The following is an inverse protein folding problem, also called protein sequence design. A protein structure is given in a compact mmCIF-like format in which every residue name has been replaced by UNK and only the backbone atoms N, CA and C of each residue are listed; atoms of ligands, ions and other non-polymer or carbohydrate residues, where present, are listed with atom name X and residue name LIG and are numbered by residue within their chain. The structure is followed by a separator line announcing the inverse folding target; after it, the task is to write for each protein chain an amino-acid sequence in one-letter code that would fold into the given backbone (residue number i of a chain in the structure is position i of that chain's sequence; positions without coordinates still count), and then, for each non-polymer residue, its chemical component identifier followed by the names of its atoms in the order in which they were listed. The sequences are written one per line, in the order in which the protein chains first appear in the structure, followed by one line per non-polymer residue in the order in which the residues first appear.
data_IF_155262761774
#
_entry.id   IF_155262761774
#
_cell.length_a   1.000
_cell.length_b   1.000
_cell.length_c   1.000
_cell.angle_alpha   90.00
_cell.angle_beta   90.00
_cell.angle_gamma   90.00
#
_symmetry.space_group_name_H-M   'P 1'
#
loop_
_entity.id
_entity.type
_entity.pdbx_description
1 polymer ?
#
# COMPACT_ATOMS: atom_id res chain seq x y z
N UNK A 1 -2.34 -0.88 -53.63
CA UNK A 1 -1.33 -1.24 -52.95
C UNK A 1 -1.13 -0.14 -52.10
N UNK A 2 -1.72 1.09 -52.29
CA UNK A 2 -1.83 2.42 -50.90
C UNK A 2 -2.13 1.80 -49.52
N UNK A 3 -3.14 0.84 -49.64
CA UNK A 3 -3.58 0.59 -48.12
C UNK A 3 -2.76 -0.18 -47.27
N UNK A 4 -1.86 -0.92 -48.01
CA UNK A 4 -1.56 -1.82 -47.54
C UNK A 4 0.08 -1.33 -46.52
N UNK A 5 0.56 -0.23 -47.71
CA UNK A 5 1.91 0.46 -46.71
C UNK A 5 1.45 1.30 -45.46
N UNK A 6 -0.28 1.79 -45.22
CA UNK A 6 -0.39 2.70 -44.45
C UNK A 6 -0.97 1.30 -43.10
N UNK A 7 -1.35 0.52 -43.13
CA UNK A 7 -1.02 -0.58 -42.53
C UNK A 7 -0.33 -0.86 -42.04
N UNK A 8 1.55 -1.15 -42.66
CA UNK A 8 2.43 -1.93 -42.21
C UNK A 8 2.69 -0.56 -41.41
N UNK A 9 2.73 0.77 -41.54
CA UNK A 9 3.32 2.08 -41.02
C UNK A 9 2.10 2.41 -39.36
N UNK A 10 1.13 1.95 -39.61
CA UNK A 10 0.39 2.20 -38.10
C UNK A 10 1.05 1.12 -37.36
N UNK A 11 1.01 -0.12 -37.69
CA UNK A 11 1.52 -1.63 -37.07
C UNK A 11 2.85 -1.43 -36.57
N UNK A 12 3.86 -0.79 -37.45
CA UNK A 12 5.02 -0.46 -36.49
C UNK A 12 5.52 0.77 -35.89
N UNK A 13 4.49 1.65 -36.24
CA UNK A 13 4.45 2.93 -34.99
C UNK A 13 3.58 2.19 -33.98
N UNK A 14 2.52 1.59 -33.81
CA UNK A 14 1.92 1.09 -32.89
C UNK A 14 2.81 0.29 -31.84
N UNK A 15 3.45 -1.00 -32.75
CA UNK A 15 4.89 -1.45 -32.13
C UNK A 15 5.99 -0.76 -31.22
N UNK A 16 6.36 0.23 -31.79
CA UNK A 16 7.28 1.44 -31.38
C UNK A 16 6.66 2.02 -30.48
N UNK A 17 5.75 2.85 -30.24
CA UNK A 17 5.12 3.16 -29.38
C UNK A 17 5.20 1.58 -27.75
N UNK A 18 4.80 0.96 -28.31
CA UNK A 18 4.69 -0.15 -27.08
C UNK A 18 5.96 -0.39 -26.58
N UNK A 19 6.97 -0.67 -27.51
CA UNK A 19 8.43 -1.14 -27.00
C UNK A 19 9.30 0.20 -26.38
N UNK A 20 8.69 1.59 -27.18
CA UNK A 20 9.32 2.47 -26.29
C UNK A 20 8.64 3.28 -25.41
N UNK A 21 7.38 3.37 -24.72
CA UNK A 21 6.26 3.33 -24.11
C UNK A 21 6.94 3.90 -22.58
N UNK A 22 7.06 5.85 -22.23
CA UNK A 22 8.06 6.21 -21.77
C UNK A 22 7.47 5.62 -20.13
N UNK A 23 8.05 6.05 -19.03
CA UNK A 23 7.58 5.60 -17.54
C UNK A 23 7.09 6.55 -17.54
N UNK A 24 6.82 7.49 -17.81
CA UNK A 24 5.51 8.70 -17.76
C UNK A 24 4.21 8.17 -17.08
N UNK A 25 3.92 7.74 -18.60
CA UNK A 25 2.47 6.47 -18.97
C UNK A 25 2.18 5.84 -17.39
N UNK A 26 3.28 5.35 -17.06
CA UNK A 26 3.10 4.09 -15.79
C UNK A 26 2.96 4.94 -15.09
N UNK A 27 3.80 6.31 -14.63
CA UNK A 27 3.30 7.21 -13.72
C UNK A 27 1.79 7.75 -13.71
N UNK A 28 1.31 8.15 -14.69
CA UNK A 28 0.13 8.45 -14.77
C UNK A 28 -0.99 7.77 -14.61
N UNK A 29 -1.02 6.31 -15.18
CA UNK A 29 -1.54 4.96 -14.83
C UNK A 29 -1.51 4.83 -13.42
N UNK A 30 -1.17 4.94 -12.54
CA UNK A 30 -1.03 4.95 -10.92
C UNK A 30 -1.47 5.62 -10.54
N UNK A 31 -1.30 6.79 -10.82
CA UNK A 31 -1.97 8.30 -10.29
C UNK A 31 -2.96 8.36 -10.69
N UNK A 32 -3.87 8.01 -11.71
CA UNK A 32 -5.30 7.83 -11.79
C UNK A 32 -5.79 6.70 -10.92
N UNK A 33 -5.16 5.52 -10.77
CA UNK A 33 -5.93 4.34 -10.05
C UNK A 33 -5.49 4.61 -8.51
N UNK A 34 -4.91 5.72 -8.22
CA UNK A 34 -4.79 6.22 -6.62
C UNK A 34 -5.94 7.09 -6.46
N UNK A 35 -6.51 7.72 -7.49
CA UNK A 35 -7.27 9.13 -7.26
C UNK A 35 -5.70 10.11 -6.87
N UNK A 36 -4.65 10.00 -7.51
CA UNK A 36 -3.72 10.88 -7.18
C UNK A 36 -2.74 10.37 -5.38
N UNK A 37 -3.51 9.85 -5.24
CA UNK A 37 -2.66 9.28 -3.90
C UNK A 37 -1.23 8.74 -3.53
N UNK A 38 -0.78 8.21 -4.59
CA UNK A 38 0.58 7.76 -5.07
C UNK A 38 1.12 8.39 -6.20
N UNK A 39 1.88 8.75 -6.42
CA UNK A 39 2.75 9.39 -7.49
C UNK A 39 4.07 8.38 -7.32
N UNK A 40 4.16 8.60 -8.66
CA UNK A 40 5.77 8.19 -8.89
C UNK A 40 6.37 9.91 -10.12
N UNK A 41 7.26 10.10 -8.82
CA UNK A 41 7.59 12.15 -9.45
C UNK A 41 8.98 11.33 -10.02
N UNK A 42 9.63 12.37 -11.23
CA UNK A 42 10.30 12.55 -11.76
C UNK A 42 10.75 10.84 -12.84
N UNK A 43 9.79 9.95 -13.05
CA UNK A 43 9.96 9.07 -13.58
C UNK A 43 10.81 8.76 -14.72
N UNK A 44 11.32 7.91 -15.22
CA UNK A 44 12.84 7.73 -16.14
C UNK A 44 12.58 6.42 -16.46
N UNK A 45 13.29 6.59 -17.73
CA UNK A 45 13.20 5.28 -18.67
C UNK A 45 12.15 4.82 -19.05
N UNK A 46 11.38 3.26 -19.64
CA UNK A 46 10.59 3.13 -20.12
C UNK A 46 9.36 2.45 -18.80
N UNK A 47 8.31 1.93 -19.33
CA UNK A 47 7.11 1.30 -18.87
C UNK A 47 7.76 0.08 -18.38
N UNK A 48 8.83 -0.81 -19.25
CA UNK A 48 9.39 -1.86 -19.09
C UNK A 48 10.47 -2.05 -18.26
N UNK A 49 11.37 -0.82 -18.28
CA UNK A 49 12.40 -0.61 -17.23
C UNK A 49 12.61 0.88 -16.93
N UNK A 50 12.40 1.23 -15.17
CA UNK A 50 12.50 2.80 -15.20
C UNK A 50 13.28 2.58 -13.92
N UNK A 51 12.75 4.41 -13.67
CA UNK A 51 12.77 4.57 -11.82
C UNK A 51 11.82 5.70 -11.38
N UNK A 52 11.48 5.84 -10.36
CA UNK A 52 11.08 7.25 -10.00
C UNK A 52 11.10 7.15 -8.57
N UNK A 53 10.83 8.60 -8.31
CA UNK A 53 10.96 8.81 -6.48
C UNK A 53 9.04 8.38 -5.78
N UNK A 54 8.73 8.11 -5.48
CA UNK A 54 7.48 7.60 -4.37
C UNK A 54 6.90 8.44 -3.47
N UNK A 55 6.20 9.31 -4.19
CA UNK A 55 5.41 10.07 -2.94
C UNK A 55 4.35 10.02 -2.67
N UNK A 56 3.61 9.72 -1.35
CA UNK A 56 2.68 9.78 -1.25
C UNK A 56 1.62 11.72 -1.28
N UNK A 57 0.59 11.26 -1.46
CA UNK A 57 -0.11 12.82 -1.32
C UNK A 57 -1.18 12.52 -0.96
N UNK A 58 -2.34 13.28 -0.11
CA UNK A 58 -3.88 13.23 0.00
C UNK A 58 -4.30 13.50 -1.43
N UNK A 59 -4.04 13.23 -2.48
CA UNK A 59 -4.98 13.44 -3.47
C UNK A 59 -4.94 14.52 -4.68
N UNK A 60 -5.30 14.59 -5.68
CA UNK A 60 -5.50 15.51 -6.64
C UNK A 60 -5.78 16.89 -5.86
N UNK A 61 -4.74 18.02 -5.89
CA UNK A 61 -4.86 19.39 -5.41
C UNK A 61 -3.92 19.48 -4.07
N UNK A 62 -3.95 18.67 -3.30
CA UNK A 62 -3.56 18.64 -2.16
C UNK A 62 -2.14 19.01 -2.29
N UNK A 63 -2.35 20.26 -1.19
CA UNK A 63 -0.49 20.38 -0.81
C UNK A 63 0.47 19.18 0.06
N UNK A 64 -0.24 18.31 1.33
CA UNK A 64 0.08 17.38 1.60
C UNK A 64 0.70 16.27 0.40
N UNK A 65 2.35 16.14 0.77
CA UNK A 65 2.75 15.35 -0.02
C UNK A 65 3.97 14.78 1.01
N UNK A 66 4.24 13.56 1.02
CA UNK A 66 5.98 13.45 1.14
C UNK A 66 6.52 11.84 0.70
N UNK A 67 7.99 12.58 0.28
CA UNK A 67 8.48 11.58 -0.64
C UNK A 67 9.10 10.53 0.20
N UNK A 68 9.21 9.38 -0.78
CA UNK A 68 10.28 8.64 0.02
C UNK A 68 11.40 8.47 -0.34
N UNK A 69 12.78 8.55 0.71
CA UNK A 69 13.71 9.05 0.18
C UNK A 69 14.83 7.75 -0.94
N UNK A 70 15.49 8.13 -1.67
CA UNK A 70 15.89 7.45 -3.01
C UNK A 70 15.11 7.26 -3.94
N UNK A 71 14.93 5.97 -5.27
CA UNK A 71 14.27 5.81 -6.06
C UNK A 71 14.02 4.34 -6.03
N UNK A 72 12.44 4.10 -6.48
CA UNK A 72 11.72 2.61 -7.02
C UNK A 72 12.61 2.53 -8.49
N UNK A 73 12.83 1.73 -8.60
CA UNK A 73 13.57 0.85 -9.89
C UNK A 73 12.91 -0.08 -9.81
N UNK A 74 12.30 -0.01 -11.27
CA UNK A 74 11.62 -1.45 -11.59
C UNK A 74 12.30 -2.54 -13.04
N UNK A 75 11.85 -3.76 -13.40
CA UNK A 75 11.33 -4.14 -14.38
C UNK A 75 10.12 -4.98 -14.66
N UNK A 76 9.75 -4.65 -15.62
CA UNK A 76 8.62 -5.47 -16.17
C UNK A 76 9.27 -6.50 -17.91
N UNK A 77 8.55 -7.76 -17.24
CA UNK A 77 9.06 -8.90 -18.60
C UNK A 77 8.10 -9.90 -19.10
N UNK A 78 8.01 -10.20 -19.99
CA UNK A 78 6.88 -11.04 -19.79
C UNK A 78 7.27 -12.30 -19.52
N UNK A 79 5.86 -12.94 -18.77
CA UNK A 79 6.34 -14.32 -18.19
C UNK A 79 5.02 -15.35 -19.00
N UNK A 80 5.13 -16.03 -20.03
CA UNK A 80 4.11 -16.45 -20.65
C UNK A 80 3.06 -15.20 -21.03
N UNK A 81 1.80 -15.45 -20.58
CA UNK A 81 0.52 -14.45 -20.77
C UNK A 81 0.23 -13.35 -19.63
N UNK A 82 1.75 -13.42 -18.53
CA UNK A 82 1.70 -12.66 -17.40
C UNK A 82 2.94 -11.62 -17.83
N UNK A 83 2.80 -10.35 -16.85
CA UNK A 83 3.43 -9.87 -16.81
C UNK A 83 4.38 -10.20 -15.32
N UNK A 84 5.56 -9.45 -15.21
CA UNK A 84 6.99 -9.83 -13.90
C UNK A 84 6.74 -8.66 -14.00
N UNK A 85 6.89 -8.02 -12.87
CA UNK A 85 7.14 -7.29 -12.21
C UNK A 85 8.48 -7.55 -10.89
N UNK A 86 9.38 -6.99 -11.50
CA UNK A 86 10.60 -6.73 -10.46
C UNK A 86 10.59 -5.62 -10.00
N UNK A 87 10.58 -4.92 -8.35
CA UNK A 87 10.58 -3.94 -7.78
C UNK A 87 12.05 -3.78 -7.08
N UNK A 88 12.78 -2.57 -6.80
CA UNK A 88 13.71 -2.62 -5.98
C UNK A 88 13.97 -1.14 -5.21
N UNK A 89 14.22 -0.58 -4.05
CA UNK A 89 14.01 0.28 -3.46
C UNK A 89 15.22 0.40 -2.23
N UNK A 90 16.16 1.20 -2.18
CA UNK A 90 17.52 1.20 -1.79
C UNK A 90 16.76 0.90 0.14
N UNK A 91 15.89 1.87 0.05
CA UNK A 91 15.77 2.12 1.80
C UNK A 91 14.95 1.20 2.53
N UNK A 92 14.12 0.74 1.26
CA UNK A 92 12.64 0.39 1.87
C UNK A 92 11.75 -0.84 1.62
N UNK A 93 12.56 -1.71 -0.04
CA UNK A 93 12.58 -2.81 -0.15
C UNK A 93 13.15 -3.58 0.15
N UNK A 94 12.97 -5.02 0.89
CA UNK A 94 13.87 -6.23 1.10
C UNK A 94 14.13 -6.79 -0.01
N UNK A 95 15.33 -6.73 -0.72
CA UNK A 95 16.10 -7.39 -1.71
C UNK A 95 14.80 -6.95 -3.43
N UNK A 96 14.45 -7.92 -3.58
CA UNK A 96 13.77 -7.62 -4.77
C UNK A 96 12.09 -7.89 -4.70
N UNK A 97 10.99 -7.61 -4.74
CA UNK A 97 9.65 -7.49 -4.54
C UNK A 97 9.70 -8.10 -6.17
N UNK A 98 9.19 -9.38 -6.03
CA UNK A 98 8.14 -10.00 -7.67
C UNK A 98 6.97 -9.56 -7.43
N UNK A 99 5.92 -9.05 -8.44
CA UNK A 99 4.77 -9.57 -8.74
C UNK A 99 4.92 -9.95 -10.10
N UNK A 100 3.25 -10.99 -10.11
CA UNK A 100 3.22 -11.30 -11.48
C UNK A 100 1.38 -10.66 -11.81
N UNK A 101 1.69 -10.37 -12.77
CA UNK A 101 0.37 -9.34 -13.19
C UNK A 101 -0.26 -10.26 -14.27
N UNK A 102 -1.47 -10.81 -13.97
CA UNK A 102 -2.00 -11.49 -14.96
C UNK A 102 -3.43 -10.84 -15.26
N UNK A 103 -3.41 -10.23 -16.77
CA UNK A 103 -4.24 -9.60 -17.57
C UNK A 103 -5.30 -10.87 -17.76
N UNK A 104 -6.49 -10.43 -18.08
CA UNK A 104 -7.91 -10.90 -18.33
C UNK A 104 -8.65 -10.24 -19.06
N UNK A 105 -9.66 -11.09 -19.86
CA UNK A 105 -10.86 -10.66 -19.81
C UNK A 105 -11.74 -9.98 -18.80
N UNK A 106 -11.95 -7.88 -18.78
CA UNK A 106 -12.47 -7.73 -17.55
C UNK A 106 -12.19 -7.91 -16.11
N UNK A 107 -11.09 -8.64 -16.35
CA UNK A 107 -10.26 -8.65 -14.88
C UNK A 107 -8.66 -8.63 -14.73
N UNK A 108 -8.10 -8.27 -13.72
CA UNK A 108 -7.08 -8.31 -13.12
C UNK A 108 -6.73 -8.75 -12.26
N UNK A 109 -5.40 -9.03 -12.26
CA UNK A 109 -5.24 -9.89 -11.49
C UNK A 109 -3.53 -9.75 -11.05
N UNK A 110 -3.23 -9.29 -9.73
CA UNK A 110 -1.93 -8.89 -9.67
C UNK A 110 -1.94 -10.26 -8.21
N UNK A 111 -0.70 -10.88 -8.07
CA UNK A 111 -0.20 -12.34 -7.25
C UNK A 111 1.49 -11.57 -6.81
N UNK A 112 1.44 -11.45 -5.58
CA UNK A 112 2.61 -11.64 -4.73
C UNK A 112 3.13 -13.30 -4.61
N UNK A 113 3.81 -13.65 -4.97
CA UNK A 113 3.62 -15.50 -4.82
C UNK A 113 4.62 -15.80 -3.78
N UNK A 114 3.89 -16.45 -3.22
CA UNK A 114 4.75 -16.97 -2.03
C UNK A 114 6.01 -17.04 -2.26
N UNK A 115 7.19 -16.59 -0.89
CA UNK A 115 8.51 -16.83 -1.46
C UNK A 115 8.92 -18.60 -0.95
N UNK A 116 10.09 -18.76 -1.62
CA UNK A 116 10.19 -20.09 -1.72
C UNK A 116 10.56 -20.57 0.22
N UNK A 117 10.11 -21.93 0.28
CA UNK A 117 10.36 -22.90 1.60
C UNK A 117 11.94 -21.79 2.37
N UNK A 118 11.79 -21.69 4.20
CA UNK A 118 12.90 -21.30 4.11
C UNK A 118 13.76 -19.47 4.25
N UNK A 119 13.11 -19.08 2.93
CA UNK A 119 13.17 -17.74 2.55
C UNK A 119 12.18 -16.78 3.53
N UNK A 120 12.66 -15.40 3.21
CA UNK A 120 11.87 -14.72 4.23
C UNK A 120 10.69 -14.15 3.53
N UNK A 121 9.72 -13.89 4.58
CA UNK A 121 8.49 -13.28 3.76
C UNK A 121 8.17 -12.01 4.16
N UNK A 122 9.37 -11.16 4.46
CA UNK A 122 9.72 -9.93 4.62
C UNK A 122 9.66 -9.25 3.29
N UNK A 123 9.04 -8.25 3.08
CA UNK A 123 8.82 -7.35 2.08
C UNK A 123 9.36 -6.20 1.86
N UNK A 124 9.06 -5.56 3.01
CA UNK A 124 10.56 -4.13 3.31
C UNK A 124 9.69 -3.43 4.16
N UNK A 125 10.62 -2.27 4.46
CA UNK A 125 10.01 -1.34 5.63
C UNK A 125 9.85 -0.24 5.23
N UNK A 126 9.27 0.53 5.66
CA UNK A 126 9.22 2.02 5.48
C UNK A 126 8.71 2.61 6.87
N UNK A 127 9.36 4.21 6.44
CA UNK A 127 9.13 5.14 8.06
C UNK A 127 7.58 5.31 7.61
N UNK A 128 7.07 5.09 9.23
CA UNK A 128 5.26 5.86 9.27
C UNK A 128 5.44 7.19 9.09
N UNK A 129 6.85 8.16 8.97
CA UNK A 129 6.24 9.16 9.14
C UNK A 129 6.13 9.82 7.82
N UNK A 130 6.39 8.16 6.50
CA UNK A 130 5.80 8.84 5.21
C UNK A 130 4.47 9.01 4.69
N UNK A 131 3.52 7.84 5.59
CA UNK A 131 2.04 8.67 6.42
C UNK A 131 1.71 9.98 5.50
N UNK A 132 2.22 10.93 6.34
CA UNK A 132 2.07 12.14 6.77
C UNK A 132 1.39 12.85 5.09
N UNK A 133 2.14 11.99 3.94
CA UNK A 133 2.02 12.74 2.96
C UNK A 133 0.26 12.57 2.42
N UNK A 134 -0.21 11.63 3.26
CA UNK A 134 -1.92 11.28 3.39
C UNK A 134 -2.82 12.17 3.73
N UNK A 135 -2.10 13.35 3.74
CA UNK A 135 -3.36 13.97 4.60
C UNK A 135 -3.97 13.85 6.14
N UNK A 136 -4.85 14.53 6.58
CA UNK A 136 -5.53 14.06 8.00
C UNK A 136 -6.10 12.97 7.64
N UNK A 137 -5.97 12.19 8.94
CA UNK A 137 -5.12 12.38 10.15
C UNK A 137 -4.00 12.58 10.29
N UNK A 138 -2.65 11.98 9.37
CA UNK A 138 -2.13 11.73 9.25
C UNK A 138 -0.58 13.02 9.27
N UNK A 139 -1.12 14.48 9.10
CA UNK A 139 -0.37 15.42 9.28
C UNK A 139 -0.21 15.96 10.45
N UNK A 140 -1.23 15.32 11.13
CA UNK A 140 -1.91 15.95 12.50
C UNK A 140 -1.04 14.91 13.33
N UNK A 141 -1.12 13.97 13.59
CA UNK A 141 -0.52 12.41 13.65
C UNK A 141 0.96 12.66 14.00
N UNK A 142 1.18 12.96 12.87
CA UNK A 142 2.71 12.97 12.52
C UNK A 142 3.08 11.25 13.19
N UNK A 143 3.22 10.51 12.60
CA UNK A 143 3.53 8.92 13.08
C UNK A 143 5.11 8.66 12.82
N UNK A 144 6.12 8.56 13.52
CA UNK A 144 7.14 8.06 13.82
C UNK A 144 7.07 6.40 14.18
N UNK A 145 8.34 5.77 13.81
CA UNK A 145 8.33 4.82 13.96
C UNK A 145 8.75 3.84 12.34
N UNK A 146 8.41 2.63 12.67
CA UNK A 146 8.75 1.88 11.37
C UNK A 146 7.28 0.85 11.09
N UNK A 147 7.49 0.68 9.61
CA UNK A 147 5.75 -0.18 8.84
C UNK A 147 6.91 -0.78 8.56
N UNK A 148 6.62 -2.31 8.73
CA UNK A 148 7.05 -3.38 8.02
C UNK A 148 6.19 -4.42 7.56
N UNK A 149 6.35 -4.47 5.99
CA UNK A 149 5.58 -5.53 5.73
C UNK A 149 5.92 -7.18 5.61
N UNK A 150 5.01 -8.08 5.69
CA UNK A 150 5.34 -9.33 5.34
C UNK A 150 4.03 -10.14 4.93
N UNK A 151 4.51 -10.99 3.99
CA UNK A 151 3.45 -11.82 2.84
C UNK A 151 4.03 -13.08 3.04
N UNK A 152 3.32 -14.43 3.51
CA UNK A 152 3.55 -15.53 2.73
C UNK A 152 3.06 -16.24 1.16
N UNK A 153 2.16 -15.17 0.84
CA UNK A 153 1.71 -14.98 -0.52
C UNK A 153 0.34 -13.95 -0.20
N UNK A 154 0.07 -13.51 -1.37
CA UNK A 154 -1.08 -12.56 -1.28
C UNK A 154 -1.59 -12.35 -2.81
N UNK A 155 -2.63 -12.08 -3.49
CA UNK A 155 -3.29 -11.99 -4.56
C UNK A 155 -4.55 -10.77 -4.17
N UNK A 156 -4.78 -10.19 -5.21
CA UNK A 156 -5.47 -9.17 -5.65
C UNK A 156 -5.92 -9.07 -6.74
N UNK A 157 -7.00 -9.24 -7.24
CA UNK A 157 -8.06 -9.71 -8.21
C UNK A 157 -8.89 -8.73 -8.61
N UNK A 158 -9.16 -8.07 -9.70
CA UNK A 158 -10.55 -6.92 -10.09
C UNK A 158 -11.05 -7.75 -11.11
N UNK A 159 -12.11 -7.98 -10.76
CA UNK A 159 -13.62 -8.78 -11.59
C UNK A 159 -14.53 -8.19 -11.59
N UNK A 160 -15.08 -7.43 -12.88
CA UNK A 160 -16.35 -6.74 -13.14
C UNK A 160 -15.97 -5.44 -12.58
N UNK A 161 -15.19 -4.77 -12.09
CA UNK A 161 -14.92 -3.90 -10.89
C UNK A 161 -15.08 -4.45 -9.30
N UNK A 162 -15.12 -5.68 -9.06
CA UNK A 162 -14.78 -5.80 -8.00
C UNK A 162 -13.70 -6.70 -7.25
N UNK A 163 -12.98 -6.13 -6.42
CA UNK A 163 -12.01 -6.53 -5.71
C UNK A 163 -12.53 -8.08 -5.05
N UNK A 164 -11.13 -8.85 -5.30
CA UNK A 164 -11.13 -10.31 -4.67
C UNK A 164 -9.96 -10.43 -4.06
N UNK A 165 -9.53 -10.52 -2.89
CA UNK A 165 -8.45 -10.47 -2.07
C UNK A 165 -8.45 -12.27 -1.32
N UNK A 166 -6.71 -12.58 -1.49
CA UNK A 166 -6.69 -14.20 -1.25
C UNK A 166 -5.19 -13.87 -1.13
N UNK A 167 -5.17 -14.75 0.42
CA UNK A 167 -3.83 -14.73 0.68
C UNK A 167 -3.90 -14.32 2.12
N UNK A 168 -2.19 -13.83 2.08
CA UNK A 168 -2.43 -13.08 3.89
C UNK A 168 -1.64 -12.23 3.73
N UNK A 169 -1.78 -10.89 4.38
CA UNK A 169 -0.56 -9.92 4.61
C UNK A 169 -0.45 -9.38 5.91
N UNK A 170 0.98 -9.18 6.71
CA UNK A 170 1.14 -8.66 7.95
C UNK A 170 1.70 -7.37 7.67
N UNK A 171 1.09 -6.17 8.23
CA UNK A 171 2.09 -5.00 8.79
C UNK A 171 2.17 -4.57 9.85
N UNK A 172 3.12 -5.12 10.67
CA UNK A 172 3.94 -4.64 11.67
C UNK A 172 4.51 -3.36 11.81
N UNK A 173 3.69 -2.42 12.83
CA UNK A 173 4.43 -0.95 13.32
C UNK A 173 4.79 -1.17 14.35
N UNK A 174 6.22 -0.96 14.17
CA UNK A 174 7.49 -0.55 15.28
C UNK A 174 7.71 0.63 16.12
N UNK A 175 7.55 0.37 17.36
CA UNK A 175 8.08 1.85 17.63
C UNK A 175 7.40 3.05 17.41
N UNK A 176 6.11 3.14 16.87
CA UNK A 176 5.28 4.15 16.78
C UNK A 176 5.00 5.13 17.80
N UNK A 177 5.57 6.37 17.39
CA UNK A 177 5.20 7.72 18.32
C UNK A 177 4.77 8.63 17.44
N UNK A 178 3.84 9.67 18.67
CA UNK A 178 3.58 10.53 17.67
C UNK A 178 3.86 11.97 18.95
N UNK A 179 3.90 12.75 17.65
CA UNK A 179 4.05 14.28 18.03
C UNK A 179 2.63 14.93 19.37
N UNK A 180 1.67 14.41 19.10
CA UNK A 180 0.46 14.79 19.62
C UNK A 180 0.54 13.67 21.58
N UNK A 181 1.56 13.24 22.11
CA UNK A 181 1.68 12.76 23.23
C UNK A 181 3.19 12.79 23.51
N UNK A 182 3.18 13.19 24.82
CA UNK A 182 4.63 13.02 25.63
C UNK A 182 4.94 11.77 25.70
N UNK A 183 4.45 10.64 25.39
CA UNK A 183 5.53 9.72 25.44
C UNK A 183 6.22 9.62 24.05
N UNK A 184 7.23 9.33 24.54
CA UNK A 184 8.32 8.84 23.85
C UNK A 184 8.18 7.65 22.43
N UNK A 185 7.23 6.94 22.99
CA UNK A 185 6.59 5.68 22.29
C UNK A 185 5.33 5.01 22.55
N UNK A 186 4.42 5.35 21.51
CA UNK A 186 2.69 4.78 21.90
C UNK A 186 3.08 3.33 22.16
N UNK A 187 3.59 2.30 21.01
CA UNK A 187 3.42 1.16 21.17
C UNK A 187 4.16 0.37 20.08
N UNK A 188 4.06 -0.79 19.73
CA UNK A 188 4.32 -1.64 18.71
C UNK A 188 2.61 -2.69 18.35
N UNK A 189 2.28 -2.48 17.37
CA UNK A 189 0.69 -3.05 16.08
C UNK A 189 0.80 -4.35 15.37
N UNK A 190 0.46 -4.61 15.04
CA UNK A 190 0.02 -5.87 14.13
C UNK A 190 -1.28 -5.27 13.40
N UNK A 191 -1.32 -5.78 12.16
CA UNK A 191 -2.71 -5.51 11.33
C UNK A 191 -2.27 -6.29 10.47
N UNK A 192 -3.18 -7.68 10.14
CA UNK A 192 -3.19 -8.49 9.61
C UNK A 192 -4.61 -8.49 8.67
N UNK A 193 -4.00 -8.45 7.52
CA UNK A 193 -5.18 -8.93 6.32
C UNK A 193 -5.06 -10.32 5.60
N UNK A 194 -6.17 -10.88 6.25
CA UNK A 194 -6.73 -12.10 5.83
C UNK A 194 -7.89 -12.23 4.47
N UNK A 195 -7.49 -12.73 2.94
CA UNK A 195 -8.04 -13.15 1.99
C UNK A 195 -8.85 -14.54 2.52
N UNK A 196 -9.99 -14.33 1.91
CA UNK A 196 -10.92 -15.71 2.16
C UNK A 196 -10.24 -16.60 0.47
N UNK A 197 -10.48 -18.14 0.68
CA UNK A 197 -10.19 -18.55 -0.76
C UNK A 197 -11.46 -18.26 -1.37
N UNK A 198 -12.51 -18.05 -1.22
CA UNK A 198 -13.43 -18.02 -2.06
C UNK A 198 -13.21 -16.31 -2.69
N UNK A 199 -12.87 -15.88 -2.16
CA UNK A 199 -12.31 -14.53 -2.26
C UNK A 199 -13.73 -13.32 -2.02
N UNK A 200 -14.53 -13.89 -1.76
CA UNK A 200 -16.17 -12.95 -1.17
C UNK A 200 -15.21 -11.83 -0.10
N UNK A 201 -14.50 -12.32 0.51
CA UNK A 201 -14.40 -11.24 1.48
C UNK A 201 -12.82 -11.31 2.34
N UNK A 202 -12.21 -10.16 2.49
CA UNK A 202 -11.11 -10.11 3.46
C UNK A 202 -11.30 -9.81 4.79
N UNK A 203 -10.60 -10.32 5.95
CA UNK A 203 -10.69 -10.37 7.40
C UNK A 203 -9.73 -9.06 7.50
N UNK A 204 -9.59 -8.37 8.65
CA UNK A 204 -8.81 -7.64 9.18
C UNK A 204 -8.86 -7.25 10.38
N UNK A 205 -7.83 -7.43 10.72
CA UNK A 205 -7.45 -7.76 12.50
C UNK A 205 -6.72 -6.41 13.08
N UNK A 206 -6.41 -6.03 13.84
CA UNK A 206 -5.37 -5.00 14.38
C UNK A 206 -5.61 -5.58 16.22
N UNK A 207 -4.26 -5.56 16.41
CA UNK A 207 -4.01 -5.50 17.95
C UNK A 207 -2.55 -4.97 18.04
N UNK A 208 -2.42 -4.67 19.79
CA UNK A 208 -1.63 -4.46 20.01
C UNK A 208 -0.39 -5.55 20.67
N UNK A 209 0.55 -5.11 19.92
CA UNK A 209 1.85 -6.20 20.66
C UNK A 209 2.30 -6.02 21.97
N UNK A 210 2.88 -4.40 22.07
CA UNK A 210 2.97 -4.02 23.13
C UNK A 210 2.54 -2.28 23.05
N UNK A 211 3.04 -2.02 24.37
CA UNK A 211 2.95 -0.31 24.38
C UNK A 211 1.97 0.64 25.21
N UNK A 212 1.81 1.80 25.61
CA UNK A 212 0.95 2.39 26.06
C UNK A 212 -0.44 2.51 25.35
N UNK A 213 -0.41 2.72 24.23
CA UNK A 213 -1.40 3.13 23.33
C UNK A 213 -1.85 1.26 23.07
N UNK A 214 -3.43 0.89 23.70
CA UNK A 214 -3.60 -0.44 23.44
C UNK A 214 -4.77 -0.20 22.04
N UNK A 215 -4.19 -0.68 20.40
CA UNK A 215 -5.62 -0.48 19.90
C UNK A 215 -5.74 -2.02 19.61
N UNK A 216 -7.04 -2.08 19.35
CA UNK A 216 -8.00 -3.52 19.07
C UNK A 216 -8.88 -3.27 18.32
N UNK A 217 -8.94 -4.21 16.87
CA UNK A 217 -10.25 -4.16 15.79
C UNK A 217 -10.36 -4.94 14.90
N UNK A 218 -11.44 -4.92 14.52
CA UNK A 218 -11.55 -6.24 13.72
C UNK A 218 -12.29 -5.40 12.27
N UNK A 219 -12.53 -6.20 11.14
CA UNK A 219 -13.01 -5.20 10.40
C UNK A 219 -13.17 -6.74 8.96
N UNK A 220 -13.56 -6.24 7.27
CA UNK A 220 -14.08 -6.86 6.82
C UNK A 220 -13.91 -6.08 5.55
N UNK A 221 -13.22 -6.20 4.59
CA UNK A 221 -13.17 -5.92 2.67
C UNK A 221 -14.17 -6.62 2.27
N UNK A 222 -15.42 -6.37 2.06
CA UNK A 222 -16.22 -6.94 1.13
C UNK A 222 -17.00 -5.96 0.23
N UNK A 223 -17.32 -6.91 -0.70
CA UNK A 223 -17.94 -5.82 -2.33
C UNK A 223 -17.62 -4.79 -2.41
N UNK A 224 -16.10 -4.14 -2.09
CA UNK A 224 -15.28 -3.06 -2.17
C UNK A 224 -15.77 -2.46 -1.24
N UNK A 225 -16.13 -2.13 -0.11
CA UNK A 225 -16.23 -1.26 0.72
C UNK A 225 -15.29 -2.40 1.92
N UNK A 226 -14.73 -1.15 2.92
CA UNK A 226 -14.36 -1.78 3.88
C UNK A 226 -15.35 -1.15 5.22
N UNK A 227 -15.36 -2.09 6.34
CA UNK A 227 -15.69 -2.08 7.38
C UNK A 227 -15.12 -2.57 8.77
N UNK A 228 -14.85 -1.87 9.59
CA UNK A 228 -13.66 -1.85 10.38
C UNK A 228 -14.16 -0.91 11.30
N UNK A 229 -13.95 -1.81 13.05
CA UNK A 229 -14.48 -1.40 14.18
C UNK A 229 -13.37 -1.20 15.22
N UNK A 230 -13.07 -1.05 15.75
CA UNK A 230 -11.75 -1.07 16.93
C UNK A 230 -12.28 -0.01 17.64
N UNK A 231 -11.06 -0.37 18.90
CA UNK A 231 -11.25 0.51 20.30
C UNK A 231 -9.87 0.77 20.27
N UNK A 232 -9.65 1.91 20.95
CA UNK A 232 -8.17 2.37 21.47
C UNK A 232 -8.49 3.09 23.40
N UNK A 233 -7.41 2.48 23.73
CA UNK A 233 -7.19 2.69 25.18
C UNK A 233 -5.83 3.33 25.74
N UNK A 234 -5.49 3.70 26.71
CA UNK A 234 -4.43 3.98 27.77
C UNK A 234 -4.60 2.72 28.38
N UNK A 235 -3.29 2.36 28.73
CA UNK A 235 -2.57 1.06 29.63
C UNK A 235 -2.57 2.06 31.00
N UNK A 236 -2.61 1.74 31.83
CA UNK A 236 -2.63 2.03 33.44
C UNK A 236 -1.71 2.71 33.48
N UNK A 237 -2.14 3.99 34.10
CA UNK A 237 -0.64 5.14 34.47
C UNK A 237 -0.49 6.04 32.99
N UNK A 238 -0.90 5.96 31.74
CA UNK A 238 -0.83 6.76 30.63
C UNK A 238 -1.89 7.44 29.80
N UNK A 239 -2.86 7.41 30.97
CA UNK A 239 -4.50 8.01 30.27
C UNK A 239 -3.80 9.37 30.58
N UNK A 240 -3.29 10.29 31.12
CA UNK A 240 -3.22 11.66 31.14
C UNK A 240 -2.56 11.97 29.67
N UNK A 241 -1.32 11.47 29.53
CA UNK A 241 -0.21 11.39 28.27
C UNK A 241 -0.74 11.02 27.27
N UNK A 242 -2.01 10.00 26.71
CA UNK A 242 -2.96 9.79 25.89
C UNK A 242 -4.11 10.46 25.70
N UNK A 243 -4.81 11.30 26.49
CA UNK A 243 -6.20 11.29 26.07
C UNK A 243 -6.53 12.75 24.78
N UNK A 244 -5.38 13.19 24.95
CA UNK A 244 -5.42 14.19 23.68
C UNK A 244 -5.25 13.22 22.35
N UNK A 245 -4.85 12.40 22.38
CA UNK A 245 -4.44 11.36 20.98
C UNK A 245 -5.73 10.80 21.42
N UNK A 246 -6.63 10.14 22.28
CA UNK A 246 -7.56 9.60 22.40
C UNK A 246 -8.67 10.07 22.28
N UNK A 247 -8.69 11.28 22.42
CA UNK A 247 -9.85 12.26 21.51
C UNK A 247 -10.01 12.44 20.50
N UNK A 248 -8.75 12.12 19.41
CA UNK A 248 -8.59 12.37 18.16
C UNK A 248 -8.87 11.28 17.04
N UNK A 249 -8.47 10.33 17.85
CA UNK A 249 -8.08 8.87 16.48
C UNK A 249 -9.73 8.29 17.15
N UNK A 250 -10.47 8.62 17.53
CA UNK A 250 -12.36 7.74 18.06
C UNK A 250 -13.19 8.70 18.23
N UNK A 251 -13.95 8.03 18.57
CA UNK A 251 -15.43 8.63 19.64
C UNK A 251 -15.15 8.18 20.99
N UNK A 252 -14.60 9.28 21.68
CA UNK A 252 -14.51 8.87 23.63
C UNK A 252 -15.51 8.18 24.05
N UNK A 253 -15.72 7.06 24.42
CA UNK A 253 -16.89 6.26 25.68
C UNK A 253 -16.07 6.10 26.50
N UNK A 254 -15.47 7.30 27.83
CA UNK A 254 -15.46 6.61 29.25
C UNK A 254 -14.10 6.83 28.46
N UNK A 255 -12.97 5.37 29.22
CA UNK A 255 -11.59 5.14 28.87
C UNK A 255 -11.54 4.99 27.75
N UNK A 256 -12.45 4.84 27.12
CA UNK A 256 -12.07 3.71 25.68
C UNK A 256 -12.61 5.21 24.43
N UNK A 257 -11.62 4.66 23.31
CA UNK A 257 -12.16 5.38 22.62
C UNK A 257 -12.74 4.70 20.82
N UNK A 258 -13.64 4.66 20.52
CA UNK A 258 -14.85 3.82 19.53
C UNK A 258 -14.13 4.33 18.03
N UNK A 259 -13.46 3.49 17.42
CA UNK A 259 -12.87 3.64 15.60
C UNK A 259 -14.34 2.74 14.80
N UNK A 260 -14.52 3.52 14.28
CA UNK A 260 -15.66 2.39 12.87
C UNK A 260 -15.15 3.81 11.74
N UNK A 261 -15.19 2.50 10.94
CA UNK A 261 -14.78 3.40 9.54
C UNK A 261 -15.87 2.05 8.64
N UNK A 262 -17.00 3.12 7.19
CA UNK A 262 -17.33 1.83 6.83
C UNK A 262 -19.24 2.24 7.42
#
# INVERSE_FOLDING_TARGET
MKRWWATGLLLGAAVAMAVFAPAAWLAQGLAQATGGRLLFADARGTVWAGSAVMVLTAGEGSRDSSALPGRLNWTLGLNGMALALRAQHACCIEGELKLRIVPGLARLRVELPAPPAGASTALGQWPAAWLVGLGTPWNTLQPTGNLLLSSPGFAAEVVQGRWVLTGRAELQIRSLASSLSTLDELGNYQLTLQGDERGDAAQIQLGTSSGALQLTGSGQWAASRLRFNGQASAAPGSEAALNNLLNLIGRRQGALSLISIG
#
